data_IF_530309794849
#
_entry.id   IF_530309794849
#
_cell.length_a   1.000
_cell.length_b   1.000
_cell.length_c   1.000
_cell.angle_alpha   90.00
_cell.angle_beta   90.00
_cell.angle_gamma   90.00
#
_symmetry.space_group_name_H-M   'P 1'
#
loop_
_entity.id
_entity.type
_entity.pdbx_description
1 polymer ?
#
# COMPACT_ATOMS: atom_id res chain seq x y z
N UNK A 1 10.78 4.88 -18.07
CA UNK A 1 9.99 4.12 -16.71
C UNK A 1 9.32 2.64 -17.07
N UNK A 2 9.59 2.08 -16.21
CA UNK A 2 8.99 0.33 -16.26
C UNK A 2 7.75 0.14 -15.74
N UNK A 3 7.14 -0.39 -16.32
CA UNK A 3 5.71 -1.20 -16.58
C UNK A 3 5.59 -2.03 -15.25
N UNK A 4 6.92 -1.91 -13.99
CA UNK A 4 6.77 -2.59 -13.08
C UNK A 4 6.49 -1.41 -11.65
N UNK A 5 6.83 -0.79 -12.08
CA UNK A 5 6.07 0.47 -11.49
C UNK A 5 4.89 0.85 -10.66
N UNK A 6 3.74 0.09 -11.43
CA UNK A 6 2.63 0.18 -11.11
C UNK A 6 2.00 -1.55 -11.12
N UNK A 7 3.25 -2.14 -10.62
CA UNK A 7 3.07 -3.64 -10.11
C UNK A 7 3.49 -4.33 -8.57
N UNK A 8 4.10 -3.07 -8.08
CA UNK A 8 4.40 -3.56 -6.47
C UNK A 8 3.13 -3.62 -6.09
N UNK A 9 3.30 -4.86 -5.27
CA UNK A 9 2.04 -5.50 -4.51
C UNK A 9 0.96 -4.42 -3.43
N UNK A 10 -0.08 -4.77 -3.29
CA UNK A 10 -0.53 -3.16 -2.65
C UNK A 10 -0.50 -3.63 -1.43
N UNK A 11 -0.20 -2.35 -0.95
CA UNK A 11 -0.31 -1.50 0.43
C UNK A 11 -1.15 -1.52 1.19
N UNK A 12 -1.50 -3.03 2.30
CA UNK A 12 -2.94 -2.94 2.92
C UNK A 12 -2.56 -2.17 4.33
N UNK A 13 -1.48 -2.35 5.17
CA UNK A 13 -1.20 -1.84 6.15
C UNK A 13 0.17 -1.78 6.88
N UNK A 14 0.81 -1.68 7.50
CA UNK A 14 2.60 -1.50 7.86
C UNK A 14 2.67 -2.95 8.58
N UNK A 15 2.45 -4.03 8.35
CA UNK A 15 2.53 -5.30 9.02
C UNK A 15 3.45 -5.65 7.94
N UNK A 16 4.28 -7.23 8.21
CA UNK A 16 5.43 -7.71 6.47
C UNK A 16 4.54 -7.76 5.54
N UNK A 17 5.61 -7.37 4.48
CA UNK A 17 5.13 -7.34 2.64
C UNK A 17 3.44 -6.04 2.98
N UNK A 18 3.63 -5.72 3.56
CA UNK A 18 2.04 -4.19 3.76
C UNK A 18 1.30 -5.25 4.14
N UNK A 19 0.82 -6.09 4.85
CA UNK A 19 -0.20 -6.90 4.60
C UNK A 19 -0.66 -7.55 3.82
N UNK A 20 -0.26 -7.99 2.22
CA UNK A 20 0.13 -8.58 1.11
C UNK A 20 -0.37 -9.72 0.90
N UNK A 21 0.93 -10.28 1.72
CA UNK A 21 1.36 -11.89 2.08
C UNK A 21 1.90 -11.95 3.04
N UNK A 22 2.14 -13.32 3.43
CA UNK A 22 2.75 -13.71 4.70
C UNK A 22 3.76 -14.59 4.36
N UNK A 23 3.72 -14.80 3.05
CA UNK A 23 5.18 -15.48 2.14
C UNK A 23 5.73 -14.28 1.67
N UNK A 24 6.49 -14.73 0.36
CA UNK A 24 7.99 -13.85 -0.29
C UNK A 24 6.63 -13.48 -1.25
N UNK A 25 6.89 -12.09 -2.03
CA UNK A 25 5.75 -11.65 -2.83
C UNK A 25 6.77 -11.66 -4.13
N UNK A 26 6.56 -11.69 -5.37
CA UNK A 26 6.97 -12.11 -6.40
C UNK A 26 7.52 -11.22 -7.03
N UNK A 27 7.26 -9.85 -6.43
CA UNK A 27 7.70 -8.39 -6.48
C UNK A 27 8.08 -7.42 -5.31
N UNK A 28 9.13 -6.91 -4.64
CA UNK A 28 9.52 -6.24 -3.58
C UNK A 28 8.20 -4.79 -3.72
N UNK A 29 7.34 -5.12 -2.25
CA UNK A 29 6.75 -4.40 -1.77
C UNK A 29 7.25 -2.69 -1.72
N UNK A 30 6.97 -1.79 -2.33
CA UNK A 30 7.47 -0.24 -2.22
C UNK A 30 7.66 -0.07 -0.86
N UNK A 31 8.90 0.41 -0.14
CA UNK A 31 9.30 0.81 1.19
C UNK A 31 8.49 1.92 1.94
N UNK A 32 8.03 2.60 1.19
CA UNK A 32 6.86 3.50 1.64
C UNK A 32 5.53 3.09 2.45
N UNK A 33 5.65 1.58 2.22
CA UNK A 33 4.05 1.49 2.56
C UNK A 33 3.88 1.33 4.52
N UNK A 34 4.54 1.80 5.08
CA UNK A 34 4.72 2.08 6.84
C UNK A 34 4.34 3.49 6.96
N UNK A 35 4.14 4.26 5.92
CA UNK A 35 3.48 5.71 5.76
C UNK A 35 2.36 5.59 4.82
N UNK A 36 2.35 5.17 3.30
CA UNK A 36 1.48 4.98 2.55
C UNK A 36 0.59 3.77 2.80
N UNK A 37 -0.73 3.51 3.02
CA UNK A 37 -0.60 1.83 3.41
C UNK A 37 -2.65 2.28 3.20
N UNK A 38 -3.98 1.40 2.95
CA UNK A 38 -5.29 1.85 3.12
C UNK A 38 -5.08 1.95 4.78
N UNK A 39 -4.90 1.12 5.49
CA UNK A 39 -4.95 1.23 7.25
C UNK A 39 -5.23 2.66 7.93
N UNK A 40 -3.73 3.41 7.33
CA UNK A 40 -3.38 4.37 7.83
C UNK A 40 -4.71 5.68 7.13
N UNK A 41 -4.79 5.45 5.51
CA UNK A 41 -5.33 5.99 4.79
C UNK A 41 -7.11 6.35 4.86
N UNK A 42 -7.86 4.98 5.80
CA UNK A 42 -9.17 5.06 6.30
C UNK A 42 -8.98 5.27 7.33
N UNK A 43 -7.97 5.55 8.13
CA UNK A 43 -8.08 6.60 9.61
C UNK A 43 -8.25 8.01 9.30
N UNK A 44 -7.54 8.21 8.44
CA UNK A 44 -7.42 9.95 7.90
C UNK A 44 -8.53 10.24 7.35
N UNK A 45 -9.11 11.43 7.56
CA UNK A 45 -10.61 12.00 7.00
C UNK A 45 -9.88 12.60 5.87
N UNK A 46 -8.71 13.07 5.73
CA UNK A 46 -8.49 14.13 4.30
C UNK A 46 -7.54 13.00 3.80
N UNK A 47 -7.44 11.76 3.87
CA UNK A 47 -6.54 11.29 3.06
C UNK A 47 -7.58 11.13 1.49
N UNK A 48 -6.05 10.26 0.58
CA UNK A 48 -7.09 10.21 -1.29
C UNK A 48 -7.67 9.30 -1.00
N UNK A 49 -7.86 8.31 -0.36
CA UNK A 49 -8.62 6.96 -0.53
C UNK A 49 -10.22 7.90 0.27
N UNK A 50 -10.21 8.38 1.39
CA UNK A 50 -11.80 9.28 1.82
C UNK A 50 -12.05 10.31 0.73
N UNK A 51 -10.89 11.09 -0.07
CA UNK A 51 -11.30 11.79 -0.89
C UNK A 51 -12.20 10.98 -1.89
N UNK A 52 -11.25 9.91 -2.81
CA UNK A 52 -12.10 9.07 -3.86
C UNK A 52 -13.15 7.79 -3.23
N UNK A 53 -13.68 7.94 -2.04
CA UNK A 53 -15.02 7.76 -1.23
C UNK A 53 -16.42 8.16 -1.68
N UNK A 54 -15.88 9.81 -1.50
CA UNK A 54 -17.31 10.66 -1.60
C UNK A 54 -17.35 10.60 -2.88
#
# INVERSE_FOLDING_TARGET
>A
MSRDNARTPMQWGTEKNAGFTSGEPWIAVNKNYKDINVEKEQKDENSVLNYYKR
#
